data_IF_111313452274
#
_entry.id   IF_111313452274
#
_cell.length_a   1.000
_cell.length_b   1.000
_cell.length_c   1.000
_cell.angle_alpha   90.00
_cell.angle_beta   90.00
_cell.angle_gamma   90.00
#
_symmetry.space_group_name_H-M   'P 1'
#
loop_
_entity.id
_entity.type
_entity.pdbx_description
1 polymer ?
#
# COMPACT_ATOMS: atom_id res chain seq x y z
N UNK A 1 -46.48 2.66 3.68
CA UNK A 1 -45.64 2.38 2.68
C UNK A 1 -44.41 2.59 2.67
N UNK A 2 -43.37 2.26 3.32
CA UNK A 2 -41.96 2.12 3.81
C UNK A 2 -40.93 2.08 2.60
N UNK A 3 -40.34 3.65 2.30
CA UNK A 3 -39.62 3.71 0.74
C UNK A 3 -38.48 3.19 2.10
N UNK A 4 -37.81 1.74 1.20
CA UNK A 4 -36.18 1.78 1.58
C UNK A 4 -35.50 2.67 0.77
N UNK A 5 -34.13 3.26 0.87
CA UNK A 5 -33.31 4.15 0.17
C UNK A 5 -32.17 3.05 0.04
N UNK A 6 -32.00 2.53 -0.98
CA UNK A 6 -30.38 1.78 -1.39
C UNK A 6 -29.76 2.95 -1.68
N UNK A 7 -28.44 2.66 -0.61
CA UNK A 7 -27.47 3.89 -1.16
C UNK A 7 -26.29 2.83 -1.75
N UNK A 8 -26.25 3.26 -3.12
CA UNK A 8 -24.99 2.23 -3.94
C UNK A 8 -23.84 3.15 -3.19
N UNK A 9 -22.68 2.57 -2.79
CA UNK A 9 -21.61 3.09 -2.55
C UNK A 9 -20.98 2.64 -3.83
N UNK A 10 -20.36 3.36 -5.03
CA UNK A 10 -19.50 3.04 -6.01
C UNK A 10 -18.66 3.11 -5.44
N UNK A 11 -17.49 2.07 -4.89
CA UNK A 11 -16.12 1.47 -4.92
C UNK A 11 -15.08 2.11 -6.09
N UNK A 12 -14.15 2.94 -6.04
CA UNK A 12 -13.28 3.09 -6.88
C UNK A 12 -12.11 1.89 -6.75
N UNK A 13 -12.05 1.65 -7.34
CA UNK A 13 -11.12 0.66 -7.48
C UNK A 13 -9.46 0.98 -8.57
N UNK A 14 -8.33 1.15 -7.19
CA UNK A 14 -7.29 1.48 -7.25
C UNK A 14 -5.95 0.22 -8.00
N UNK A 15 -5.48 0.96 -8.88
CA UNK A 15 -4.86 -0.36 -9.76
C UNK A 15 -2.99 0.22 -8.33
N UNK A 16 -2.61 -1.45 -8.95
CA UNK A 16 -1.49 -1.54 -7.85
C UNK A 16 -0.49 -0.65 -8.66
N UNK A 17 0.47 -0.40 -7.59
CA UNK A 17 1.85 0.96 -7.99
C UNK A 17 2.49 -0.75 -7.34
N UNK A 18 3.54 -0.93 -8.47
CA UNK A 18 4.63 -1.50 -7.87
C UNK A 18 6.19 -1.05 -8.63
N UNK A 19 7.00 -1.33 -7.35
CA UNK A 19 8.14 -0.96 -7.25
C UNK A 19 9.26 -1.88 -7.29
N UNK A 20 10.07 -2.14 -8.40
CA UNK A 20 11.11 -3.06 -8.79
C UNK A 20 12.26 -2.40 -8.35
N UNK A 21 12.82 -1.03 -7.92
CA UNK A 21 14.08 -0.77 -7.43
C UNK A 21 14.97 -0.70 -9.20
N UNK A 22 14.51 -0.68 -9.53
CA UNK A 22 15.47 -0.80 -10.91
C UNK A 22 16.22 0.83 -10.98
N UNK A 23 17.27 0.89 -11.79
CA UNK A 23 17.74 2.38 -12.24
C UNK A 23 18.28 2.96 -11.14
N UNK A 24 18.46 2.32 -9.57
CA UNK A 24 18.89 3.21 -8.68
C UNK A 24 20.60 2.39 -8.47
N UNK A 25 21.45 3.20 -8.80
CA UNK A 25 23.19 2.55 -8.30
C UNK A 25 23.17 1.25 -6.76
N UNK A 26 23.65 0.25 -7.25
CA UNK A 26 24.47 0.25 -6.23
C UNK A 26 25.12 0.78 -4.88
N UNK A 27 24.30 0.41 -3.59
CA UNK A 27 24.60 0.70 -2.60
C UNK A 27 24.46 2.46 -2.14
N UNK A 28 23.18 2.68 -2.87
CA UNK A 28 22.60 3.60 -2.68
C UNK A 28 21.57 3.72 -1.44
N UNK A 29 21.97 4.84 -0.67
CA UNK A 29 20.87 4.61 0.58
C UNK A 29 19.42 5.28 0.38
N UNK A 30 18.48 4.37 0.04
CA UNK A 30 17.39 4.75 -0.15
C UNK A 30 15.95 5.32 0.71
N UNK A 31 15.83 6.54 0.17
CA UNK A 31 14.96 7.66 1.02
C UNK A 31 13.68 8.11 0.47
N UNK A 32 14.03 8.75 -0.36
CA UNK A 32 12.73 9.60 -1.45
C UNK A 32 12.49 9.73 -2.73
N UNK A 33 13.43 8.45 -3.15
CA UNK A 33 13.44 8.00 -4.64
C UNK A 33 12.37 7.88 -5.32
N UNK A 34 11.46 7.69 -4.49
CA UNK A 34 9.80 7.54 -5.00
C UNK A 34 8.23 8.16 -4.58
N UNK A 35 8.38 9.09 -5.56
CA UNK A 35 7.50 10.06 -5.26
C UNK A 35 6.08 9.17 -4.20
N UNK A 36 5.98 9.69 -2.82
CA UNK A 36 5.16 9.76 -1.68
C UNK A 36 5.40 8.67 -0.93
N UNK A 37 6.96 7.72 -1.07
CA UNK A 37 7.38 7.01 -0.20
C UNK A 37 8.77 7.79 0.53
N UNK A 38 8.55 7.18 1.75
CA UNK A 38 10.15 7.65 2.52
C UNK A 38 10.40 6.48 3.24
N UNK A 39 11.69 5.92 3.17
CA UNK A 39 12.76 4.93 3.57
C UNK A 39 13.78 5.52 4.45
N UNK A 40 13.74 4.39 5.66
CA UNK A 40 14.47 4.54 6.71
C UNK A 40 15.26 3.35 7.17
N UNK A 41 16.41 3.31 6.67
CA UNK A 41 17.06 2.13 7.35
C UNK A 41 17.11 0.83 5.34
N UNK A 42 16.92 1.81 4.45
CA UNK A 42 17.12 0.99 3.33
C UNK A 42 18.50 1.09 2.55
N UNK A 43 18.53 -0.07 2.00
CA UNK A 43 19.86 0.54 1.05
C UNK A 43 19.63 -0.69 -0.15
N UNK A 44 19.70 0.04 -1.00
CA UNK A 44 19.74 -0.47 -2.98
C UNK A 44 20.90 -1.87 -2.90
N UNK A 45 20.51 -3.07 -3.68
CA UNK A 45 21.83 -3.78 -3.52
C UNK A 45 21.22 -4.05 -5.19
N UNK A 46 22.65 -4.60 -5.66
CA UNK A 46 22.57 -5.41 -6.93
C UNK A 46 23.20 -6.83 -7.25
N UNK A 47 22.49 -7.40 -7.78
CA UNK A 47 22.87 -8.70 -8.38
C UNK A 47 24.38 -8.75 -8.82
N UNK A 48 25.39 -9.16 -8.91
CA UNK A 48 26.75 -9.15 -9.50
C UNK A 48 27.59 -8.03 -8.78
N UNK A 49 27.50 -7.63 -7.97
CA UNK A 49 28.02 -5.96 -7.33
C UNK A 49 28.00 -6.29 -5.64
N UNK A 50 27.14 -5.86 -5.30
CA UNK A 50 26.83 -5.64 -3.75
C UNK A 50 25.87 -6.64 -3.08
N UNK A 51 25.52 -7.78 -4.11
CA UNK A 51 24.42 -8.70 -3.79
C UNK A 51 24.72 -9.91 -3.85
N UNK A 52 24.66 -10.62 -3.21
CA UNK A 52 25.13 -12.34 -2.58
C UNK A 52 23.51 -13.19 -3.95
N UNK A 53 24.00 -13.12 -5.06
CA UNK A 53 22.71 -13.61 -5.68
C UNK A 53 22.24 -14.71 -5.76
N UNK A 54 23.65 -15.68 -5.32
CA UNK A 54 23.19 -17.21 -5.41
C UNK A 54 22.15 -17.43 -3.99
N UNK A 55 22.85 -16.56 -3.06
CA UNK A 55 21.59 -16.78 -2.36
C UNK A 55 20.57 -15.85 -1.86
N UNK A 56 20.70 -14.77 -2.27
CA UNK A 56 19.70 -14.10 -2.40
C UNK A 56 18.94 -13.43 -4.10
N UNK A 57 18.39 -14.31 -4.26
CA UNK A 57 18.54 -13.95 -6.34
C UNK A 57 17.44 -13.05 -6.00
N UNK A 58 17.14 -11.53 -6.71
CA UNK A 58 16.34 -10.74 -7.33
C UNK A 58 15.37 -11.66 -7.82
N UNK A 59 14.27 -11.26 -7.11
CA UNK A 59 12.57 -12.03 -8.31
C UNK A 59 12.36 -11.04 -9.67
N UNK A 60 12.71 -9.80 -9.79
CA UNK A 60 12.92 -9.36 -11.49
C UNK A 60 14.18 -8.63 -11.06
N UNK A 61 14.21 -7.87 -12.50
CA UNK A 61 15.42 -7.11 -12.35
C UNK A 61 16.98 -7.46 -11.96
N UNK A 62 17.67 -6.85 -11.50
CA UNK A 62 18.77 -7.00 -10.86
C UNK A 62 19.41 -6.03 -9.48
N UNK A 63 17.82 -5.19 -9.07
CA UNK A 63 18.33 -4.62 -8.14
C UNK A 63 17.30 -5.18 -7.09
N UNK A 64 17.81 -5.40 -5.55
CA UNK A 64 16.32 -5.12 -4.39
C UNK A 64 16.65 -3.98 -3.67
N UNK A 65 15.82 -4.13 -2.47
CA UNK A 65 15.98 -3.26 -0.99
C UNK A 65 16.77 -4.04 0.26
N UNK A 66 17.57 -4.01 0.84
CA UNK A 66 17.73 -4.67 1.87
C UNK A 66 17.56 -3.36 3.34
N UNK A 67 18.03 -4.27 4.27
CA UNK A 67 17.47 -3.37 5.69
C UNK A 67 18.82 -2.83 6.12
N UNK A 68 19.15 -1.58 6.89
CA UNK A 68 20.46 -1.20 6.83
C UNK A 68 20.58 -0.29 8.18
N UNK A 69 21.53 -1.15 9.23
CA UNK A 69 21.56 -0.76 10.65
C UNK A 69 20.18 -0.85 11.47
N UNK A 70 19.43 -1.64 10.70
CA UNK A 70 17.78 -1.97 11.55
C UNK A 70 16.74 -2.23 10.97
N UNK A 71 15.50 -2.21 11.60
CA UNK A 71 14.31 -2.08 11.07
C UNK A 71 14.35 -1.55 9.65
N UNK A 72 13.33 -1.86 8.56
CA UNK A 72 13.19 -0.71 7.65
C UNK A 72 11.78 -0.51 7.82
N UNK A 73 11.47 0.98 7.72
CA UNK A 73 10.48 1.89 7.88
C UNK A 73 10.29 2.36 6.32
N UNK A 74 9.13 2.16 6.54
CA UNK A 74 8.21 2.88 5.02
C UNK A 74 7.08 3.83 5.33
N UNK A 75 7.69 4.75 5.29
CA UNK A 75 6.24 5.94 5.26
C UNK A 75 5.55 6.19 3.74
N UNK A 76 4.05 6.17 4.24
CA UNK A 76 3.52 6.67 2.65
C UNK A 76 2.78 7.85 2.90
N UNK A 77 3.36 9.02 2.17
CA UNK A 77 2.40 10.50 1.90
C UNK A 77 1.08 10.19 1.90
N UNK A 78 0.72 9.19 1.61
CA UNK A 78 -1.06 9.17 1.62
C UNK A 78 -1.37 7.15 2.18
N UNK A 79 -2.55 7.24 3.09
CA UNK A 79 -2.63 5.47 3.53
C UNK A 79 -2.94 5.17 2.11
N UNK A 80 -2.99 3.58 2.69
CA UNK A 80 -2.57 2.96 1.33
C UNK A 80 -3.80 1.52 1.75
N UNK A 81 -4.41 0.66 1.29
CA UNK A 81 -5.42 -0.59 1.74
C UNK A 81 -4.02 -1.43 1.76
N UNK A 82 -3.14 -2.29 0.94
CA UNK A 82 -2.56 -2.60 1.42
C UNK A 82 -0.83 -2.97 0.79
N UNK A 83 -0.41 -3.57 1.30
CA UNK A 83 1.57 -3.44 1.44
C UNK A 83 1.62 -5.05 1.05
N UNK A 84 2.71 -5.62 -0.30
CA UNK A 84 3.26 -6.67 -0.20
C UNK A 84 4.27 -6.30 -0.73
N UNK A 85 4.90 -7.43 -0.58
CA UNK A 85 6.32 -8.12 -1.29
C UNK A 85 7.37 -8.72 -1.54
N UNK A 86 8.10 -9.49 -2.11
CA UNK A 86 8.66 -10.59 -2.32
C UNK A 86 10.18 -10.19 -1.46
N UNK A 87 9.82 -11.31 -0.36
CA UNK A 87 11.39 -11.31 0.78
C UNK A 87 11.96 -12.40 0.69
N UNK A 88 13.60 -12.61 0.72
CA UNK A 88 14.65 -13.51 0.54
C UNK A 88 15.29 -12.48 1.66
N UNK A 89 15.65 -13.63 3.12
CA UNK A 89 15.65 -13.31 4.58
C UNK A 89 16.67 -14.10 5.06
N UNK A 90 17.78 -13.90 6.01
CA UNK A 90 18.50 -14.83 7.04
C UNK A 90 17.98 -15.10 8.20
N UNK A 91 16.87 -13.98 8.55
CA UNK A 91 16.03 -14.20 9.93
C UNK A 91 15.15 -13.81 9.66
N UNK A 92 14.22 -14.67 10.80
CA UNK A 92 12.39 -14.66 10.64
C UNK A 92 11.85 -12.79 10.37
N UNK A 93 11.16 -13.09 9.54
CA UNK A 93 10.82 -11.46 9.73
C UNK A 93 9.28 -11.13 9.89
N UNK A 94 9.17 -10.09 10.43
CA UNK A 94 7.70 -9.76 11.22
C UNK A 94 7.60 -7.83 10.48
N UNK A 95 6.41 -8.15 9.60
CA UNK A 95 5.88 -6.81 9.04
C UNK A 95 4.73 -6.09 9.89
N UNK A 96 4.74 -5.01 10.58
CA UNK A 96 3.53 -4.43 11.26
C UNK A 96 3.34 -3.46 10.41
N UNK A 97 2.12 -2.99 10.15
CA UNK A 97 1.60 -2.10 9.99
C UNK A 97 1.23 -0.91 10.92
N UNK A 98 0.91 0.35 10.42
CA UNK A 98 0.13 1.14 11.14
C UNK A 98 -0.44 2.35 10.57
N UNK A 99 -1.47 3.45 11.50
CA UNK A 99 -2.26 3.78 10.97
C UNK A 99 -1.74 5.88 11.00
N UNK A 100 -2.25 6.57 10.53
CA UNK A 100 -1.53 7.85 10.45
C UNK A 100 -1.53 8.56 12.07
N UNK A 101 -2.21 8.12 12.62
CA UNK A 101 -1.79 8.37 14.12
C UNK A 101 -0.88 7.36 14.97
N UNK A 102 0.00 6.41 13.96
CA UNK A 102 1.02 5.74 14.29
C UNK A 102 0.49 4.51 15.63
N UNK A 103 -0.89 4.30 15.81
CA UNK A 103 -1.42 3.16 15.89
C UNK A 103 -1.33 1.78 15.35
N UNK A 104 -0.60 0.63 16.10
CA UNK A 104 -0.61 -0.73 15.33
C UNK A 104 -1.76 -1.30 14.81
N UNK A 105 -1.83 -1.96 13.56
CA UNK A 105 -3.01 -2.33 13.07
C UNK A 105 -2.88 -3.78 12.99
N UNK A 106 -3.63 -4.39 13.44
CA UNK A 106 -4.11 -5.91 12.82
C UNK A 106 -4.62 -6.16 11.25
N UNK A 107 -3.89 -7.42 10.97
CA UNK A 107 -2.90 -8.51 11.33
C UNK A 107 -1.61 -8.42 11.26
N UNK A 108 -0.59 -8.73 12.64
CA UNK A 108 0.82 -8.77 12.07
C UNK A 108 1.01 -9.81 11.25
N UNK A 109 2.30 -9.71 10.09
CA UNK A 109 2.45 -10.89 9.28
C UNK A 109 3.69 -11.14 9.61
N UNK A 110 3.71 -12.61 9.80
CA UNK A 110 5.27 -13.06 9.93
C UNK A 110 5.75 -14.08 8.71
N UNK A 111 7.22 -13.81 8.44
CA UNK A 111 7.54 -15.05 7.67
C UNK A 111 6.89 -16.58 8.15
N UNK A 112 7.22 -17.11 7.04
CA UNK A 112 6.93 -19.01 7.48
C UNK A 112 8.35 -19.73 7.62
N UNK A 113 9.31 -19.14 7.47
CA UNK A 113 10.46 -19.43 7.82
C UNK A 113 11.33 -19.04 8.88
N UNK A 114 12.30 -18.92 8.99
CA UNK A 114 13.64 -18.38 9.80
C UNK A 114 14.37 -17.72 8.89
N UNK A 115 14.82 -18.74 7.71
CA UNK A 115 15.90 -18.66 6.84
C UNK A 115 14.96 -18.70 5.52
N UNK A 116 15.12 -18.31 4.15
CA UNK A 116 14.79 -18.68 3.08
C UNK A 116 15.39 -18.06 1.80
N UNK A 117 16.87 -18.45 2.24
CA UNK A 117 17.72 -17.54 1.45
C UNK A 117 18.03 -19.05 0.57
N UNK A 118 18.46 -18.97 -0.50
CA UNK A 118 18.65 -19.98 -1.50
C UNK A 118 20.24 -20.66 -1.10
N UNK A 119 20.84 -21.76 -2.09
CA UNK A 119 21.84 -21.87 -2.23
C UNK A 119 23.48 -21.19 -2.80
N UNK A 120 24.15 -21.09 -2.05
CA UNK A 120 25.10 -20.32 -2.41
C UNK A 120 25.89 -21.89 -3.12
N UNK A 121 26.81 -21.98 -4.10
CA UNK A 121 27.82 -22.93 -4.55
C UNK A 121 29.17 -22.81 -3.44
N UNK A 122 28.21 -23.99 -2.32
CA UNK A 122 29.05 -23.95 -1.28
C UNK A 122 28.57 -25.53 -0.38
N UNK A 123 29.24 -26.23 0.43
CA UNK A 123 28.62 -27.48 0.93
C UNK A 123 27.47 -27.03 1.90
N UNK A 124 26.90 -26.14 1.87
CA UNK A 124 25.77 -25.52 2.83
C UNK A 124 25.25 -24.63 2.34
N UNK A 125 23.69 -25.22 2.19
CA UNK A 125 22.38 -24.25 1.89
C UNK A 125 21.63 -23.82 3.73
N UNK A 126 22.15 -22.72 3.88
CA UNK A 126 21.65 -21.98 4.87
C UNK A 126 20.14 -21.79 5.32
N UNK A 127 19.46 -21.75 3.97
CA UNK A 127 18.25 -21.74 4.35
C UNK A 127 17.14 -23.30 4.62
N UNK A 128 16.10 -22.70 5.45
CA UNK A 128 15.50 -23.38 5.82
C UNK A 128 14.61 -24.60 5.11
N UNK A 129 14.69 -26.13 5.89
CA UNK A 129 14.19 -27.07 4.86
C UNK A 129 12.61 -26.60 4.22
N UNK A 130 12.65 -26.75 2.65
CA UNK A 130 11.39 -26.30 2.09
C UNK A 130 11.35 -25.07 1.68
N UNK A 131 12.19 -24.16 2.38
CA UNK A 131 12.28 -22.92 1.97
C UNK A 131 12.72 -22.54 0.45
N UNK A 132 12.41 -21.52 0.00
CA UNK A 132 12.56 -20.81 -1.12
C UNK A 132 12.92 -19.67 -1.14
N UNK A 133 13.84 -18.45 -1.97
CA UNK A 133 13.83 -17.50 -2.16
C UNK A 133 12.56 -16.97 -2.41
N UNK A 134 12.05 -15.68 -2.00
CA UNK A 134 11.42 -14.47 -2.79
C UNK A 134 10.12 -15.06 -2.11
N UNK A 135 9.37 -15.19 -1.15
CA UNK A 135 8.36 -15.13 -0.10
C UNK A 135 7.65 -14.21 -0.51
N UNK A 136 6.64 -14.47 -0.77
CA UNK A 136 5.76 -13.38 -0.84
C UNK A 136 4.69 -12.95 0.69
N UNK A 137 4.89 -12.19 1.16
CA UNK A 137 4.21 -11.40 2.16
C UNK A 137 3.62 -10.23 1.41
N UNK A 138 2.39 -10.37 2.43
CA UNK A 138 1.21 -9.18 2.40
C UNK A 138 0.54 -8.98 3.50
N UNK A 139 -0.07 -7.60 3.79
CA UNK A 139 -1.19 -7.56 4.43
C UNK A 139 -2.40 -6.21 3.66
N UNK A 140 -3.23 -6.53 4.19
CA UNK A 140 -4.23 -5.12 4.23
C UNK A 140 -5.32 -4.80 5.27
N UNK A 141 -5.41 -3.38 5.54
CA UNK A 141 -6.02 -2.67 6.19
C UNK A 141 -7.79 -1.98 5.50
N UNK A 142 -8.60 -1.63 5.84
CA UNK A 142 -9.92 -1.27 5.94
C UNK A 142 -9.54 0.68 6.18
N UNK A 143 -8.62 0.31 7.68
CA UNK A 143 -8.30 1.51 8.28
C UNK A 143 -7.43 2.42 7.61
N UNK A 144 -7.09 2.28 6.61
CA UNK A 144 -5.40 2.41 5.75
C UNK A 144 -4.36 2.45 6.46
N UNK A 145 -2.98 1.97 5.67
CA UNK A 145 -1.92 2.00 6.48
C UNK A 145 -1.15 2.98 5.95
N UNK A 146 -0.57 3.83 6.85
CA UNK A 146 0.25 5.04 6.45
C UNK A 146 1.69 4.88 6.86
N UNK A 147 2.14 3.69 7.85
CA UNK A 147 3.52 3.32 7.77
C UNK A 147 3.54 1.46 7.59
N UNK A 148 4.72 1.64 7.52
CA UNK A 148 4.99 -0.31 7.48
C UNK A 148 6.29 -0.13 8.19
N UNK A 149 6.45 -0.88 8.94
CA UNK A 149 7.82 -1.74 9.85
C UNK A 149 8.30 -3.13 9.31
N UNK A 150 9.41 -3.07 8.99
CA UNK A 150 9.95 -4.44 8.57
C UNK A 150 10.80 -4.62 9.28
N UNK A 151 10.78 -5.89 10.17
CA UNK A 151 11.68 -6.39 11.64
C UNK A 151 12.41 -7.55 11.24
N UNK A 152 13.92 -7.37 10.89
CA UNK A 152 14.77 -8.63 10.95
C UNK A 152 16.05 -8.80 12.08
N UNK A 153 16.91 -8.44 11.45
CA UNK A 153 17.74 -8.26 12.41
C UNK A 153 18.20 -7.17 13.12
N UNK A 154 18.09 -6.73 14.36
CA UNK A 154 18.67 -4.88 14.81
C UNK A 154 19.97 -4.42 14.12
N UNK A 155 20.98 -4.70 13.44
CA UNK A 155 21.78 -4.63 12.99
C UNK A 155 21.31 -4.08 11.95
N UNK A 156 20.35 -5.05 10.73
CA UNK A 156 20.29 -4.72 9.29
C UNK A 156 20.99 -5.75 8.52
N UNK A 157 20.50 -5.87 7.19
CA UNK A 157 21.82 -6.99 6.38
C UNK A 157 21.12 -8.14 6.68
N UNK A 158 19.72 -8.00 6.88
CA UNK A 158 18.93 -9.56 7.18
C UNK A 158 17.67 -9.64 6.51
N UNK A 159 17.30 -9.09 5.79
CA UNK A 159 16.62 -9.31 4.06
C UNK A 159 16.97 -8.50 3.07
N UNK A 160 16.30 -8.82 2.12
CA UNK A 160 16.28 -8.13 0.33
C UNK A 160 14.55 -8.01 0.45
N UNK A 161 14.20 -6.87 0.17
CA UNK A 161 12.62 -6.79 -0.54
C UNK A 161 12.45 -6.51 -2.01
N UNK A 162 12.05 -7.23 -2.66
CA UNK A 162 12.04 -6.65 -4.20
C UNK A 162 10.78 -6.94 -4.45
N UNK A 163 10.02 -6.05 -5.42
CA UNK A 163 8.82 -6.25 -6.56
C UNK A 163 8.31 -5.50 -4.81
N UNK A 164 7.97 -4.50 -4.23
CA UNK A 164 6.93 -3.58 -3.48
C UNK A 164 5.61 -3.05 -4.14
N UNK A 165 4.99 -4.05 -3.74
CA UNK A 165 3.47 -3.41 -4.05
C UNK A 165 2.56 -2.79 -3.19
N UNK A 166 1.58 -2.20 -3.82
CA UNK A 166 0.97 -1.45 -2.52
C UNK A 166 -0.23 -0.76 -3.48
N UNK A 167 -1.22 -0.78 -3.14
CA UNK A 167 -2.86 -0.72 -3.29
C UNK A 167 -3.08 0.87 -2.80
N UNK A 168 -2.88 2.22 -3.17
CA UNK A 168 -3.36 3.69 -2.17
C UNK A 168 -4.83 3.25 -2.34
N UNK A 169 -5.03 4.32 -1.13
CA UNK A 169 -6.69 4.02 -0.52
C UNK A 169 -7.33 5.09 -1.57
N UNK A 170 -8.43 4.29 -1.69
CA UNK A 170 -9.78 5.04 -2.68
C UNK A 170 -9.85 6.27 -1.84
N UNK A 171 -9.77 7.67 -2.52
CA UNK A 171 -10.47 9.04 -2.05
C UNK A 171 -11.94 8.88 -1.65
N UNK A 172 -12.36 8.77 -0.40
CA UNK A 172 -13.15 8.72 0.29
C UNK A 172 -14.06 9.89 -0.65
N UNK A 173 -15.21 9.64 -1.21
CA UNK A 173 -15.97 10.49 -1.70
C UNK A 173 -16.21 11.27 -0.81
N UNK A 174 -16.05 12.73 -0.56
CA UNK A 174 -16.29 13.79 0.22
C UNK A 174 -18.26 13.60 0.37
N UNK A 175 -18.50 13.22 1.58
CA UNK A 175 -20.16 13.18 1.84
C UNK A 175 -20.81 14.17 0.56
N UNK A 176 -21.93 13.71 -0.29
CA UNK A 176 -21.99 14.71 -0.86
C UNK A 176 -23.24 15.38 -0.12
N UNK A 177 -23.10 16.68 0.12
CA UNK A 177 -23.99 17.23 0.94
C UNK A 177 -25.35 17.58 0.43
N UNK A 178 -26.10 16.17 0.81
CA UNK A 178 -27.54 16.08 0.41
C UNK A 178 -28.74 17.41 0.52
N UNK A 179 -28.13 18.52 0.95
CA UNK A 179 -28.55 19.67 1.56
C UNK A 179 -29.04 20.17 -0.29
N UNK A 180 -28.15 20.08 -1.44
CA UNK A 180 -28.44 20.69 -2.90
C UNK A 180 -29.55 20.05 -3.42
N UNK A 181 -29.48 18.81 -3.16
CA UNK A 181 -31.13 18.61 -3.88
C UNK A 181 -32.52 19.11 -3.67
N UNK A 182 -32.93 19.51 -2.05
CA UNK A 182 -34.41 20.01 -2.02
C UNK A 182 -34.37 21.44 -2.30
N UNK A 183 -33.31 21.95 -2.94
CA UNK A 183 -33.03 23.50 -3.18
C UNK A 183 -33.53 23.71 -5.04
N UNK A 184 -33.11 22.63 -5.67
CA UNK A 184 -33.72 22.66 -7.24
C UNK A 184 -35.29 21.90 -7.42
N UNK A 185 -36.11 20.88 -6.22
CA UNK A 185 -37.46 20.58 -6.43
C UNK A 185 -38.47 21.94 -5.70
N UNK A 186 -37.73 22.14 -4.84
CA UNK A 186 -38.64 23.47 -4.03
C UNK A 186 -38.41 24.89 -5.19
N UNK A 187 -37.56 25.07 -6.07
CA UNK A 187 -37.73 26.32 -6.75
C UNK A 187 -38.93 25.33 -8.08
N UNK A 188 -38.64 24.58 -8.66
CA UNK A 188 -39.35 23.82 -9.43
C UNK A 188 -40.56 23.85 -8.78
N UNK A 189 -41.09 23.42 -8.11
CA UNK A 189 -42.71 23.85 -7.37
C UNK A 189 -43.08 25.23 -7.17
N UNK A 190 -41.93 26.12 -6.89
CA UNK A 190 -42.56 27.51 -6.81
C UNK A 190 -42.86 28.11 -8.22
N UNK A 191 -41.99 27.66 -9.33
CA UNK A 191 -42.13 27.94 -10.24
C UNK A 191 -43.34 27.91 -11.20
N UNK A 192 -43.71 26.32 -10.49
CA UNK A 192 -44.72 26.26 -11.50
C UNK A 192 -45.96 26.65 -10.16
N UNK A 193 -46.13 26.87 -9.64
CA UNK A 193 -47.19 27.64 -8.11
C UNK A 193 -47.30 28.72 -9.33
N UNK A 194 -46.14 29.71 -9.50
CA UNK A 194 -46.48 31.09 -10.07
C UNK A 194 -47.03 31.17 -10.93
N UNK A 195 -46.33 30.09 -12.07
CA UNK A 195 -47.31 30.11 -13.90
C UNK A 195 -48.92 29.79 -13.61
N UNK A 196 -48.96 28.76 -12.59
CA UNK A 196 -50.43 29.10 -12.57
C UNK A 196 -51.16 29.78 -12.34
N UNK A 197 -50.70 30.86 -11.39
CA UNK A 197 -51.60 32.07 -11.16
C UNK A 197 -51.75 32.53 -12.05
N UNK A 198 -50.87 33.11 -12.93
CA UNK A 198 -50.76 34.43 -13.72
C UNK A 198 -51.50 33.82 -15.21
N UNK A 199 -52.03 31.95 -15.33
CA UNK A 199 -53.10 32.16 -16.18
C UNK A 199 -53.95 32.25 -15.56
N UNK A 200 -54.52 32.06 -14.61
CA UNK A 200 -56.06 31.96 -14.01
C UNK A 200 -56.24 33.81 -13.73
N UNK A 201 -55.76 34.80 -13.73
CA UNK A 201 -55.91 35.78 -13.25
C UNK A 201 -55.78 36.48 -15.13
N UNK A 202 -55.91 36.03 -15.88
CA UNK A 202 -55.64 36.45 -17.42
C UNK A 202 -57.29 36.12 -18.14
N UNK A 203 -57.64 34.84 -17.33
CA UNK A 203 -58.88 34.63 -18.08
C UNK A 203 -60.58 34.95 -17.49
N UNK A 204 -60.19 36.39 -16.70
CA UNK A 204 -61.05 37.16 -15.91
C UNK A 204 -61.44 38.30 -16.39
N UNK A 205 -60.44 39.04 -17.45
CA UNK A 205 -61.13 39.87 -18.19
C UNK A 205 -61.84 39.70 -19.39
#
# INVERSE_FOLDING_TARGET
MSILVVFAVAGSLQADVVIDFEGLSDSTTLTDQYTGLTFTNAIVLSAGIGLNEFEVPPRSGTNVVSDNNGAMVIDFASPIQSFAGYFTYYEALTIQAFDEALSPLSPIVQSMYNINVGCDPGPVCLGDTGSNPNEYLSLASLGGISRIIITGDPSGGSFALDDLTYVPAAPVPEPVDVISLPVFLSALLVYRQIRIRTTNTQAKA
#
